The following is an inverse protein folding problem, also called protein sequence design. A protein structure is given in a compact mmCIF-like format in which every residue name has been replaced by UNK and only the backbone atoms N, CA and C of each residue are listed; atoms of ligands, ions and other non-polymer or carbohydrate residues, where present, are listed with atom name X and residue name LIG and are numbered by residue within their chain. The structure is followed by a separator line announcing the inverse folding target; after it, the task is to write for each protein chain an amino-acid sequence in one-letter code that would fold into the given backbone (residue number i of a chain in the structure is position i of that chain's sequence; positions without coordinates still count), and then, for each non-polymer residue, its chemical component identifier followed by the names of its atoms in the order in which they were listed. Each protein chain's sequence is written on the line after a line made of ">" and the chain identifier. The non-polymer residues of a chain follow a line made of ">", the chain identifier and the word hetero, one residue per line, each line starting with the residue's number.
data_IF_199442977875
#
_entry.id   IF_199442977875
#
_cell.length_a   1.000
_cell.length_b   1.000
_cell.length_c   1.000
_cell.angle_alpha   90.00
_cell.angle_beta   90.00
_cell.angle_gamma   90.00
#
_symmetry.space_group_name_H-M   'P 1'
#
loop_
_entity.id
_entity.type
_entity.pdbx_description
1 polymer ?
#
# COMPACT_ATOMS: atom_id res chain seq x y z
N UNK A 1 31.02 -19.71 14.72
CA UNK A 1 30.57 -20.31 13.24
C UNK A 1 29.30 -19.48 13.49
N UNK A 2 28.82 -18.42 12.82
CA UNK A 2 27.09 -17.90 12.41
C UNK A 2 26.64 -18.76 11.86
N UNK A 3 25.65 -20.02 12.35
CA UNK A 3 24.74 -20.57 11.77
C UNK A 3 23.80 -20.22 11.08
N UNK A 4 23.31 -20.21 9.98
CA UNK A 4 22.82 -19.53 8.90
C UNK A 4 21.44 -20.52 8.19
N UNK A 5 21.11 -21.45 9.33
CA UNK A 5 19.97 -22.18 8.76
C UNK A 5 18.72 -21.55 9.45
N UNK A 6 17.22 -21.83 8.40
CA UNK A 6 16.12 -20.97 8.86
C UNK A 6 15.90 -19.67 8.14
N UNK A 7 16.70 -19.17 7.36
CA UNK A 7 16.69 -17.36 7.11
C UNK A 7 15.76 -17.73 5.72
N UNK A 8 14.88 -16.86 5.80
CA UNK A 8 13.61 -16.59 4.65
C UNK A 8 14.36 -15.11 4.13
N UNK A 9 13.95 -15.59 2.57
CA UNK A 9 13.90 -14.57 1.77
C UNK A 9 13.40 -12.95 2.30
N UNK A 10 12.54 -13.17 3.39
CA UNK A 10 12.38 -11.91 4.05
C UNK A 10 13.09 -11.38 5.29
N UNK A 11 13.91 -12.33 5.93
CA UNK A 11 14.89 -11.87 6.31
C UNK A 11 15.56 -10.37 5.99
N UNK A 12 16.10 -11.10 4.43
CA UNK A 12 16.88 -10.14 3.64
C UNK A 12 16.36 -9.03 3.17
N UNK A 13 14.87 -8.62 3.31
CA UNK A 13 14.24 -7.76 3.01
C UNK A 13 14.22 -6.86 4.33
N UNK A 14 13.70 -7.47 5.12
CA UNK A 14 14.07 -6.94 6.89
C UNK A 14 15.30 -5.84 7.26
N UNK A 15 16.63 -6.86 6.76
CA UNK A 15 17.60 -6.39 7.20
C UNK A 15 18.18 -5.06 5.76
N UNK A 16 17.62 -5.15 4.05
CA UNK A 16 18.15 -3.97 3.48
C UNK A 16 17.02 -2.78 3.68
N UNK A 17 16.06 -2.92 4.48
CA UNK A 17 15.09 -2.01 4.88
C UNK A 17 15.59 -1.56 5.96
N UNK A 18 15.90 -1.87 7.24
CA UNK A 18 17.04 -1.11 8.08
C UNK A 18 18.22 -1.04 7.58
N UNK A 19 18.93 -0.98 6.70
CA UNK A 19 20.03 -0.21 6.18
C UNK A 19 19.66 0.67 5.81
N UNK A 20 18.57 0.64 4.76
CA UNK A 20 17.79 2.18 3.76
C UNK A 20 17.23 3.12 5.02
N UNK A 21 16.91 2.42 5.92
CA UNK A 21 16.25 3.78 7.05
C UNK A 21 17.81 4.24 7.60
N UNK A 22 18.39 3.84 7.89
CA UNK A 22 19.82 3.57 8.80
C UNK A 22 20.71 5.23 7.61
N UNK A 23 20.35 4.70 6.00
CA UNK A 23 21.38 5.89 5.50
C UNK A 23 20.73 7.02 5.15
N UNK A 24 19.24 6.80 5.08
CA UNK A 24 18.44 8.00 5.35
C UNK A 24 18.66 9.01 6.68
N UNK A 25 19.35 8.27 7.31
CA UNK A 25 19.59 8.74 8.52
C UNK A 25 20.59 9.72 8.67
N UNK A 26 21.78 8.63 8.14
CA UNK A 26 23.17 9.44 7.96
C UNK A 26 23.49 10.76 6.98
N UNK A 27 22.76 9.93 5.81
CA UNK A 27 23.22 11.37 4.78
C UNK A 27 21.97 12.44 4.86
N UNK A 28 21.62 12.41 5.56
CA UNK A 28 20.70 13.71 5.75
C UNK A 28 19.33 13.83 4.91
N UNK A 29 19.20 13.25 3.84
CA UNK A 29 17.75 13.14 3.49
C UNK A 29 16.47 13.13 4.55
N UNK A 30 15.24 13.94 4.39
CA UNK A 30 14.06 13.66 5.31
C UNK A 30 13.44 12.60 5.26
N UNK A 31 14.26 11.30 4.59
CA UNK A 31 13.42 10.67 4.02
C UNK A 31 12.13 10.80 3.18
N UNK A 32 11.45 10.10 3.02
CA UNK A 32 10.44 9.91 2.31
C UNK A 32 9.26 10.97 2.77
N UNK A 33 8.62 11.86 2.01
CA UNK A 33 7.36 12.97 3.00
C UNK A 33 5.95 12.46 2.48
N UNK A 34 5.40 12.86 3.10
CA UNK A 34 3.76 12.99 2.36
C UNK A 34 3.25 13.14 1.29
N UNK A 35 4.15 13.80 0.69
CA UNK A 35 3.50 14.40 -1.14
C UNK A 35 4.40 12.98 -1.84
N UNK A 36 5.16 12.60 -1.16
CA UNK A 36 5.73 11.22 -1.98
C UNK A 36 4.96 10.11 -1.85
N UNK A 37 4.17 9.95 -0.86
CA UNK A 37 3.24 8.98 -0.16
C UNK A 37 2.02 9.11 -1.04
N UNK A 38 1.59 10.60 -1.28
CA UNK A 38 0.39 10.66 -1.30
C UNK A 38 0.69 10.32 -2.76
N UNK A 39 1.39 10.75 -3.66
CA UNK A 39 1.88 10.52 -4.84
C UNK A 39 1.67 9.04 -5.50
N UNK A 40 2.20 7.97 -4.21
CA UNK A 40 2.62 6.21 -4.28
C UNK A 40 1.19 6.15 -4.35
N UNK A 41 0.19 6.41 -3.39
CA UNK A 41 -0.88 6.07 -3.54
C UNK A 41 -1.96 6.10 -4.32
N UNK A 42 -1.68 7.63 -4.95
CA UNK A 42 -2.55 7.86 -6.54
C UNK A 42 -2.04 6.77 -7.15
N UNK A 43 -0.92 6.33 -7.39
CA UNK A 43 -0.70 5.30 -8.78
C UNK A 43 -1.45 3.66 -8.25
N UNK A 44 -1.11 3.56 -6.83
CA UNK A 44 -2.21 2.33 -6.32
C UNK A 44 -3.49 2.62 -6.46
N UNK A 45 -4.00 3.58 -6.60
CA UNK A 45 -5.25 3.78 -6.64
C UNK A 45 -5.61 3.10 -8.02
N UNK A 46 -4.80 3.76 -9.25
CA UNK A 46 -5.10 3.63 -10.79
C UNK A 46 -4.89 2.07 -10.86
N UNK A 47 -3.96 1.23 -10.23
CA UNK A 47 -3.85 -0.16 -10.22
C UNK A 47 -5.20 -1.06 -9.80
N UNK A 48 -5.58 -0.40 -8.81
CA UNK A 48 -6.64 -0.96 -8.21
C UNK A 48 -7.91 -0.93 -9.22
N UNK A 49 -7.90 0.06 -9.98
CA UNK A 49 -9.27 0.64 -10.91
C UNK A 49 -9.00 0.03 -12.13
N UNK A 50 -7.81 -0.34 -12.62
CA UNK A 50 -6.89 -1.42 -13.86
C UNK A 50 -7.60 -2.92 -13.47
N UNK A 51 -7.02 -3.68 -12.42
CA UNK A 51 -7.48 -4.80 -11.55
C UNK A 51 -8.81 -4.94 -11.52
N UNK A 52 -9.88 -3.80 -10.99
CA UNK A 52 -11.40 -4.18 -11.26
C UNK A 52 -12.21 -3.90 -12.59
N UNK A 53 -11.97 -3.14 -13.41
CA UNK A 53 -12.02 -3.59 -15.08
C UNK A 53 -11.97 -4.87 -15.39
N UNK A 54 -10.55 -5.18 -15.17
CA UNK A 54 -9.85 -6.77 -16.20
C UNK A 54 -11.03 -7.73 -15.12
N UNK A 55 -11.34 -7.80 -13.72
CA UNK A 55 -12.34 -8.57 -13.26
C UNK A 55 -14.03 -8.76 -13.60
N UNK A 56 -14.11 -7.53 -14.78
CA UNK A 56 -15.12 -7.19 -14.83
C UNK A 56 -16.07 -6.53 -13.97
N UNK A 57 -15.81 -5.84 -13.13
CA UNK A 57 -16.21 -5.41 -11.84
C UNK A 57 -16.17 -3.70 -12.31
N UNK A 58 -17.81 -3.25 -11.89
CA UNK A 58 -17.84 -1.93 -11.95
C UNK A 58 -18.03 -0.89 -10.61
N UNK A 59 -16.97 -0.57 -10.19
CA UNK A 59 -16.79 0.36 -8.59
C UNK A 59 -17.33 1.48 -9.10
N UNK A 60 -18.51 1.82 -8.21
CA UNK A 60 -19.38 3.30 -8.57
C UNK A 60 -18.34 4.66 -8.24
N UNK A 61 -18.20 5.46 -8.85
CA UNK A 61 -16.88 6.44 -8.35
C UNK A 61 -17.20 7.11 -6.96
N UNK A 62 -18.64 7.29 -6.61
CA UNK A 62 -19.16 7.57 -5.16
C UNK A 62 -17.95 6.82 -3.96
N UNK A 63 -17.58 5.21 -4.07
CA UNK A 63 -17.36 4.10 -3.14
C UNK A 63 -15.35 4.97 -3.54
N UNK A 64 -14.99 5.27 -4.37
CA UNK A 64 -13.28 6.02 -4.72
C UNK A 64 -13.54 7.64 -3.58
N UNK A 65 -14.85 8.06 -3.80
CA UNK A 65 -14.21 9.07 -2.85
C UNK A 65 -14.43 8.95 -1.12
N UNK A 66 -13.40 8.64 -0.61
CA UNK A 66 -12.96 8.35 0.74
C UNK A 66 -13.91 9.34 1.45
N UNK A 67 -13.76 8.97 2.59
CA UNK A 67 -14.96 9.98 3.92
C UNK A 67 -13.88 11.29 3.87
N UNK A 68 -14.58 12.52 4.20
CA UNK A 68 -13.94 13.76 4.84
C UNK A 68 -12.56 14.11 5.12
N UNK A 69 -11.79 14.69 4.58
CA UNK A 69 -10.68 15.29 4.98
C UNK A 69 -10.19 15.22 6.75
N UNK A 70 -9.16 13.86 7.35
CA UNK A 70 -8.89 14.22 8.33
C UNK A 70 -8.02 14.74 8.88
N UNK A 71 -8.17 16.35 9.06
CA UNK A 71 -6.63 17.31 9.52
C UNK A 71 -6.19 16.66 11.23
N UNK A 72 -5.21 16.33 11.26
CA UNK A 72 -4.17 16.01 12.77
C UNK A 72 -3.75 14.57 12.20
N UNK A 73 -4.25 14.05 11.36
CA UNK A 73 -4.14 12.64 10.94
C UNK A 73 -2.55 12.43 11.73
N UNK A 74 -2.19 11.48 12.25
CA UNK A 74 -1.17 10.47 12.64
C UNK A 74 -0.29 9.51 11.59
N UNK A 75 0.96 9.85 11.01
CA UNK A 75 1.48 8.99 10.52
C UNK A 75 1.22 7.39 10.53
N UNK A 76 0.94 7.02 12.02
CA UNK A 76 0.36 5.66 12.31
C UNK A 76 -0.74 4.96 11.71
N UNK A 77 -2.11 5.99 11.78
CA UNK A 77 -3.17 5.90 11.49
C UNK A 77 -2.86 5.22 9.75
N UNK A 78 -1.97 6.38 8.92
CA UNK A 78 -2.11 5.69 7.90
C UNK A 78 -1.52 4.82 7.39
N UNK A 79 -0.24 4.17 8.21
CA UNK A 79 -0.01 2.69 8.15
C UNK A 79 -0.77 2.03 8.83
N UNK A 80 -1.39 1.85 9.33
CA UNK A 80 -2.64 0.83 10.37
C UNK A 80 -3.50 0.44 8.95
N UNK A 81 -4.20 1.70 8.09
CA UNK A 81 -4.81 1.49 6.83
C UNK A 81 -3.91 1.02 5.82
N UNK A 82 -2.84 1.34 5.48
CA UNK A 82 -2.09 0.92 4.21
C UNK A 82 -1.69 -0.85 4.88
N UNK A 83 -1.78 -1.38 5.72
CA UNK A 83 -1.83 -2.93 6.29
C UNK A 83 -3.19 -3.80 5.72
N UNK A 84 -4.24 -2.65 6.35
CA UNK A 84 -5.57 -3.02 5.57
C UNK A 84 -5.57 -3.62 4.62
N UNK A 85 -4.78 -2.28 3.37
CA UNK A 85 -5.46 -2.35 2.18
C UNK A 85 -4.51 -4.11 1.48
N UNK A 86 -2.96 -4.02 2.07
CA UNK A 86 -2.70 -5.32 1.53
C UNK A 86 -3.06 -6.60 2.05
N UNK A 87 -4.02 -6.38 3.64
CA UNK A 87 -5.04 -7.87 4.18
C UNK A 87 -5.92 -7.88 2.64
N UNK A 88 -6.55 -6.89 2.32
CA UNK A 88 -7.80 -7.15 1.18
C UNK A 88 -7.34 -7.14 -0.12
N UNK A 89 -6.29 -7.28 -0.71
CA UNK A 89 -5.57 -7.29 -1.58
C UNK A 89 -5.15 -8.87 -1.64
N UNK A 90 -4.19 -9.06 -1.05
CA UNK A 90 -4.27 -10.86 -0.66
C UNK A 90 -6.07 -11.60 -0.30
N UNK A 91 -7.05 -11.09 0.54
CA UNK A 91 -8.18 -11.71 -0.02
C UNK A 91 -8.68 -11.72 -1.49
N UNK A 92 -8.52 -10.65 -2.15
CA UNK A 92 -8.93 -10.25 -3.69
C UNK A 92 -8.33 -11.15 -4.39
N UNK A 93 -6.85 -11.72 -4.15
CA UNK A 93 -5.92 -12.21 -5.11
C UNK A 93 -6.56 -14.22 -4.90
N UNK A 94 -7.15 -14.62 -3.62
CA UNK A 94 -7.64 -15.44 -3.06
C UNK A 94 -8.75 -15.88 -4.08
N UNK A 95 -9.88 -14.58 -4.02
CA UNK A 95 -10.78 -14.74 -4.74
C UNK A 95 -10.57 -14.84 -5.83
N UNK A 96 -9.80 -14.38 -6.63
CA UNK A 96 -9.79 -14.53 -8.07
C UNK A 96 -8.60 -16.00 -8.46
N UNK A 97 -8.71 -16.74 -7.66
CA UNK A 97 -7.86 -17.99 -8.00
C UNK A 97 -6.03 -18.03 -7.74
N UNK A 98 -5.72 -16.61 -7.54
CA UNK A 98 -4.21 -17.13 -6.74
C UNK A 98 -3.81 -17.22 -5.73
N UNK A 99 -3.39 -18.33 -5.36
CA UNK A 99 -2.90 -18.94 -4.28
C UNK A 99 -1.59 -18.91 -4.30
N UNK A 100 -1.00 -18.70 -2.66
CA UNK A 100 -0.08 -17.76 -2.50
C UNK A 100 0.41 -16.48 -2.29
N UNK A 101 0.89 -16.92 -0.99
CA UNK A 101 0.96 -15.12 -0.37
C UNK A 101 1.98 -15.18 0.54
N UNK A 102 2.61 -13.85 0.53
CA UNK A 102 4.19 -13.65 1.19
C UNK A 102 3.83 -13.55 2.84
N UNK A 103 5.01 -14.08 3.35
CA UNK A 103 4.59 -13.83 4.88
C UNK A 103 5.96 -12.70 5.03
N UNK A 104 5.73 -11.25 4.25
CA UNK A 104 6.46 -10.00 4.82
C UNK A 104 5.50 -9.64 5.36
N UNK A 105 6.18 -9.26 6.89
CA UNK A 105 5.82 -8.15 8.20
C UNK A 105 6.77 -7.12 7.23
N UNK A 106 5.90 -5.73 7.25
CA UNK A 106 7.15 -4.58 6.96
C UNK A 106 7.16 -4.44 8.25
N UNK A 107 8.51 -4.13 9.03
CA UNK A 107 8.96 -3.88 10.33
C UNK A 107 8.94 -2.61 10.78
N UNK A 108 8.21 -1.81 11.60
CA UNK A 108 8.10 -0.53 11.56
C UNK A 108 8.72 -0.21 13.26
N UNK A 109 9.83 0.97 13.32
CA UNK A 109 10.04 1.22 14.95
C UNK A 109 8.70 1.46 15.90
N UNK A 110 9.69 1.98 16.58
CA UNK A 110 8.44 2.73 17.72
C UNK A 110 7.63 3.70 17.12
N UNK A 111 8.68 4.58 16.93
CA UNK A 111 7.91 5.83 16.09
C UNK A 111 7.95 5.31 14.78
N UNK A 112 6.39 6.00 14.39
CA UNK A 112 6.19 5.79 12.56
C UNK A 112 6.45 7.06 11.93
N UNK A 113 7.10 6.75 11.17
CA UNK A 113 7.45 8.05 10.49
C UNK A 113 7.12 7.94 8.55
N UNK A 114 7.01 8.42 7.97
CA UNK A 114 5.91 8.63 6.46
C UNK A 114 7.03 8.05 5.80
N UNK A 115 8.38 7.88 6.25
CA UNK A 115 8.91 6.18 5.56
C UNK A 115 8.60 4.78 5.95
N UNK A 116 8.09 4.79 7.12
CA UNK A 116 7.63 3.67 7.20
C UNK A 116 6.31 3.27 6.84
N UNK A 117 5.22 4.46 6.53
CA UNK A 117 4.25 4.75 5.29
C UNK A 117 4.74 4.20 4.26
N UNK A 118 5.42 5.05 3.26
CA UNK A 118 6.10 4.40 2.16
C UNK A 118 5.89 3.02 1.81
N UNK A 119 7.01 2.68 2.74
CA UNK A 119 7.96 1.21 2.57
C UNK A 119 6.33 0.43 2.69
N UNK A 120 5.68 0.80 3.43
CA UNK A 120 4.38 -0.22 3.60
C UNK A 120 3.09 0.33 1.79
N UNK A 121 3.15 1.12 1.04
CA UNK A 121 2.70 1.43 0.05
C UNK A 121 3.46 0.96 -0.72
N UNK A 122 5.19 0.69 -0.93
CA UNK A 122 5.74 -0.06 -2.01
C UNK A 122 5.36 -1.33 -1.69
N UNK A 123 4.78 -1.91 -0.53
CA UNK A 123 4.65 -3.51 -0.98
C UNK A 123 3.18 -3.56 -1.33
N UNK A 124 2.66 -2.89 -0.88
CA UNK A 124 0.59 -2.48 -1.62
C UNK A 124 1.30 -2.78 -3.24
N UNK A 125 2.02 -2.09 -3.68
CA UNK A 125 2.45 -1.80 -5.34
C UNK A 125 2.83 -3.49 -6.08
N UNK A 126 4.00 -3.93 -4.89
CA UNK A 126 4.05 -5.09 -5.62
C UNK A 126 3.22 -6.34 -5.70
N UNK A 127 2.41 -5.86 -4.32
CA UNK A 127 0.85 -6.98 -4.22
C UNK A 127 0.32 -7.08 -5.64
N UNK A 128 0.38 -5.62 -6.16
CA UNK A 128 -1.02 -5.14 -7.24
C UNK A 128 -0.25 -5.36 -8.39
N UNK A 129 1.23 -5.47 -8.63
CA UNK A 129 2.06 -5.73 -9.68
C UNK A 129 2.00 -6.90 -10.26
N UNK A 130 2.42 -8.13 -9.07
CA UNK A 130 1.89 -9.28 -8.81
C UNK A 130 0.48 -9.98 -9.81
N UNK A 131 -0.68 -9.02 -9.02
CA UNK A 131 -1.75 -9.42 -9.28
C UNK A 131 -2.36 -9.02 -10.98
N UNK A 132 -1.96 -8.25 -11.05
CA UNK A 132 -1.82 -7.57 -12.40
C UNK A 132 -1.46 -8.09 -13.11
N UNK A 133 -0.07 -9.02 -13.38
CA UNK A 133 0.51 -10.47 -13.59
C UNK A 133 -0.37 -11.51 -13.96
N UNK A 134 -0.93 -11.90 -13.09
CA UNK A 134 -1.69 -12.75 -12.93
C UNK A 134 -2.74 -12.53 -13.71
N UNK A 135 -3.42 -11.54 -13.63
CA UNK A 135 -5.02 -11.03 -14.45
C UNK A 135 -4.20 -10.89 -15.89
N UNK A 136 -3.19 -10.96 -16.48
CA UNK A 136 -2.64 -10.60 -17.72
C UNK A 136 -2.41 -8.83 -18.24
N UNK A 137 -2.74 -8.41 -17.22
CA UNK A 137 -2.73 -6.63 -17.45
C UNK A 137 -0.75 -6.19 -17.38
N UNK A 138 -0.86 -5.44 -18.92
CA UNK A 138 0.50 -5.25 -19.47
C UNK A 138 0.57 -3.67 -18.96
N UNK A 139 -0.81 -3.03 -18.90
CA UNK A 139 -0.99 -1.67 -19.10
C UNK A 139 -0.17 -1.04 -17.59
N UNK A 140 0.79 -0.01 -17.61
CA UNK A 140 1.10 0.58 -16.37
C UNK A 140 0.14 2.06 -15.87
N UNK A 141 0.25 2.14 -14.60
CA UNK A 141 -0.23 3.82 -14.87
C UNK A 141 0.09 4.80 -15.02
N UNK A 142 -0.78 5.36 -15.26
CA UNK A 142 -0.14 7.28 -15.60
C UNK A 142 0.55 7.90 -14.94
N UNK A 143 1.76 8.78 -15.34
CA UNK A 143 3.07 9.22 -14.62
C UNK A 143 1.91 10.06 -13.71
N UNK A 144 2.02 10.04 -12.44
CA UNK A 144 1.85 10.76 -11.66
C UNK A 144 2.96 12.23 -11.28
N UNK A 145 1.83 13.45 -11.58
CA UNK A 145 3.63 14.18 -11.49
C UNK A 145 3.51 14.83 -9.97
N UNK A 146 4.51 15.30 -9.58
CA UNK A 146 5.22 15.53 -8.36
C UNK A 146 3.93 16.31 -7.58
N UNK A 147 3.53 15.82 -5.92
CA UNK A 147 2.28 16.31 -5.33
C UNK A 147 3.18 17.62 -4.51
N UNK A 148 2.65 18.88 -4.03
CA UNK A 148 2.72 19.72 -2.99
C UNK A 148 1.92 19.60 -1.72
N UNK A 149 1.86 20.07 -0.62
CA UNK A 149 1.31 20.33 0.46
C UNK A 149 0.85 19.33 1.02
N UNK A 150 1.04 18.04 0.47
CA UNK A 150 0.09 17.26 1.36
C UNK A 150 0.38 16.72 2.55
N UNK A 151 -0.42 16.37 3.44
CA UNK A 151 -0.14 15.80 4.73
C UNK A 151 -1.01 14.25 4.84
N UNK A 152 -0.26 13.57 6.52
CA UNK A 152 -0.75 12.10 6.54
C UNK A 152 -2.54 12.15 6.15
N UNK A 153 -3.32 12.66 6.48
CA UNK A 153 -4.81 12.96 5.91
C UNK A 153 -5.10 12.73 4.89
N UNK A 154 -4.22 13.09 4.11
CA UNK A 154 -4.13 13.05 2.30
C UNK A 154 -4.29 12.14 2.05
N UNK A 155 -2.98 10.90 2.48
CA UNK A 155 -2.58 9.94 2.13
C UNK A 155 -4.00 8.83 2.59
N UNK A 156 -4.13 9.47 4.03
CA UNK A 156 -5.20 8.53 4.89
C UNK A 156 -6.69 8.39 3.68
N UNK A 157 -7.03 9.31 3.35
CA UNK A 157 -7.83 9.40 2.48
C UNK A 157 -8.07 8.80 1.24
N UNK A 158 -7.10 8.60 0.25
CA UNK A 158 -6.96 7.49 -0.53
C UNK A 158 -6.89 6.27 -0.37
N UNK A 159 -6.32 6.31 0.65
CA UNK A 159 -6.04 4.11 1.46
C UNK A 159 -7.59 4.09 1.64
N UNK A 160 -8.35 5.04 1.96
CA UNK A 160 -9.70 4.55 2.74
C UNK A 160 -10.20 4.52 1.20
N UNK A 161 -10.26 5.31 0.21
CA UNK A 161 -11.14 5.21 -0.89
C UNK A 161 -10.66 4.03 -1.34
N UNK A 162 -9.53 3.12 -1.43
CA UNK A 162 -8.75 2.06 -2.13
C UNK A 162 -9.91 0.87 -1.27
N UNK A 163 -9.64 0.66 0.11
CA UNK A 163 -10.02 0.20 1.23
C UNK A 163 -11.64 -0.36 0.81
N UNK A 164 -12.26 0.69 0.19
CA UNK A 164 -13.39 0.80 0.05
C UNK A 164 -13.97 0.22 -1.14
N UNK A 165 -12.92 0.43 -2.24
CA UNK A 165 -13.13 0.04 -3.72
C UNK A 165 -12.60 -1.88 -3.41
N UNK A 166 -11.71 -1.94 -2.26
CA UNK A 166 -11.23 -3.51 -2.71
C UNK A 166 -12.14 -4.27 -1.75
N UNK A 167 -13.07 -3.51 -0.92
CA UNK A 167 -14.18 -4.06 0.16
C UNK A 167 -15.48 -4.50 -1.20
N UNK A 168 -15.52 -3.69 -1.60
CA UNK A 168 -16.92 -4.23 -3.11
C UNK A 168 -16.30 -5.05 -3.92
N UNK A 169 -15.13 -5.20 -4.29
CA UNK A 169 -14.43 -6.27 -5.01
C UNK A 169 -14.85 -7.57 -4.73
N UNK A 170 -14.87 -6.87 -3.67
CA UNK A 170 -14.90 -8.85 -2.47
C UNK A 170 -16.61 -9.03 -1.83
N UNK A 171 -17.44 -7.85 -1.92
CA UNK A 171 -18.85 -7.87 -1.51
C UNK A 171 -19.02 -7.58 -0.37
N UNK A 172 -18.05 -7.32 0.22
CA UNK A 172 -17.76 -7.46 1.79
C UNK A 172 -18.91 -5.75 2.17
N UNK A 173 -20.48 -6.43 2.11
CA UNK A 173 -21.10 -4.93 2.77
C UNK A 173 -20.93 -4.34 4.16
N UNK A 174 -20.32 -3.21 4.53
CA UNK A 174 -20.83 -2.51 5.48
C UNK A 174 -20.43 -3.09 7.09
N UNK A 175 -19.58 -3.36 7.33
CA UNK A 175 -19.04 -3.66 8.66
C UNK A 175 -18.87 -2.02 8.73
N UNK A 176 -19.92 -1.62 9.56
CA UNK A 176 -20.22 0.03 10.61
C UNK A 176 -19.55 -0.86 12.18
N UNK A 177 -18.69 -0.25 12.22
CA UNK A 177 -18.00 0.05 13.87
C UNK A 177 -17.82 1.24 14.13
#
# INVERSE_FOLDING_TARGET
>A
MLEYENKRPSDVFHIMQRISNLLDTILGSEGFTPNDVYREVLATKQDVQLIARALGETIPPETWSAPGFKSGTEPRAVLDKAREVVDLIAMAKRRAGMFGGRDIAVSTGETVTPSDVFNQVRLIDTELTEFKVFLGISMVPDRIQAQKDKVPGHVLQVLEGISAALRSLLHMEGGQA
#
